data_IF_634729383480
#
_entry.id   IF_634729383480
#
_cell.length_a   1.000
_cell.length_b   1.000
_cell.length_c   1.000
_cell.angle_alpha   90.00
_cell.angle_beta   90.00
_cell.angle_gamma   90.00
#
_symmetry.space_group_name_H-M   'P 1'
#
loop_
_entity.id
_entity.type
_entity.pdbx_description
1 polymer ?
#
# COMPACT_ATOMS: atom_id res chain seq x y z
N UNK A 1 -56.54 -41.57 -4.53
CA UNK A 1 -55.36 -41.85 -4.54
C UNK A 1 -55.26 -40.37 -5.82
N UNK A 2 -55.39 -40.19 -6.62
CA UNK A 2 -55.21 -38.97 -7.50
C UNK A 2 -55.13 -37.49 -6.91
N UNK A 3 -55.92 -37.49 -5.97
CA UNK A 3 -56.48 -36.02 -4.94
C UNK A 3 -54.95 -35.86 -4.27
N UNK A 4 -54.53 -36.93 -3.91
CA UNK A 4 -53.37 -36.96 -2.80
C UNK A 4 -51.88 -36.97 -3.47
N UNK A 5 -51.97 -37.42 -4.71
CA UNK A 5 -50.71 -37.01 -5.56
C UNK A 5 -50.83 -35.92 -5.83
N UNK A 6 -52.01 -34.60 -6.60
CA UNK A 6 -52.10 -33.56 -6.92
C UNK A 6 -51.50 -32.72 -5.88
N UNK A 7 -51.82 -33.18 -4.61
CA UNK A 7 -51.48 -31.87 -3.24
C UNK A 7 -49.87 -32.28 -2.95
N UNK A 8 -48.97 -34.36 -3.24
CA UNK A 8 -48.15 -33.83 -3.08
C UNK A 8 -47.49 -33.17 -4.08
N UNK A 9 -47.86 -32.71 -5.41
CA UNK A 9 -47.10 -32.42 -6.24
C UNK A 9 -47.37 -30.75 -6.26
N UNK A 10 -48.22 -30.40 -5.34
CA UNK A 10 -48.36 -29.13 -5.02
C UNK A 10 -47.58 -28.40 -3.91
N UNK A 11 -47.61 -29.27 -3.16
CA UNK A 11 -46.83 -29.03 -1.92
C UNK A 11 -45.29 -29.05 -2.51
N UNK A 12 -44.45 -29.84 -3.77
CA UNK A 12 -43.18 -30.18 -3.52
C UNK A 12 -43.37 -28.53 -4.63
N UNK A 13 -43.69 -28.48 -5.45
CA UNK A 13 -43.96 -26.79 -6.50
C UNK A 13 -43.47 -25.81 -5.52
N UNK A 14 -44.10 -26.05 -4.54
CA UNK A 14 -44.68 -24.41 -3.29
C UNK A 14 -43.40 -24.51 -3.25
N UNK A 15 -42.68 -25.48 -2.10
CA UNK A 15 -41.19 -25.57 -1.98
C UNK A 15 -40.48 -25.43 -2.59
N UNK A 16 -39.94 -25.89 -3.50
CA UNK A 16 -39.07 -25.88 -4.88
C UNK A 16 -39.52 -23.99 -5.19
N UNK A 17 -40.83 -23.47 -4.98
CA UNK A 17 -40.54 -21.91 -6.08
C UNK A 17 -40.19 -20.68 -4.60
N UNK A 18 -39.76 -21.40 -3.47
CA UNK A 18 -39.15 -20.66 -2.22
C UNK A 18 -37.85 -20.75 -1.85
N UNK A 19 -37.73 -22.04 -2.14
CA UNK A 19 -36.35 -22.43 -2.08
C UNK A 19 -34.83 -20.98 -3.03
N UNK A 20 -33.98 -20.28 -2.47
CA UNK A 20 -33.30 -19.60 -2.75
C UNK A 20 -31.91 -20.54 -2.77
N UNK A 21 -31.30 -20.92 -3.99
CA UNK A 21 -30.11 -21.76 -3.86
C UNK A 21 -28.98 -20.29 -3.57
N UNK A 22 -28.40 -20.38 -2.33
CA UNK A 22 -27.48 -20.01 -2.02
C UNK A 22 -26.39 -19.88 -2.37
N UNK A 23 -26.04 -19.28 -3.90
CA UNK A 23 -24.46 -19.70 -4.35
C UNK A 23 -23.26 -18.63 -3.25
N UNK A 24 -22.76 -18.95 -2.48
CA UNK A 24 -21.53 -18.02 -2.11
C UNK A 24 -20.31 -18.86 -2.78
N UNK A 25 -20.13 -17.40 -3.73
CA UNK A 25 -18.99 -17.02 -4.29
C UNK A 25 -18.28 -16.44 -3.65
N UNK A 26 -17.05 -17.82 -3.30
CA UNK A 26 -15.92 -17.15 -2.18
C UNK A 26 -14.87 -16.81 -3.53
N UNK A 27 -14.60 -14.95 -3.39
CA UNK A 27 -14.59 -14.50 -4.36
C UNK A 27 -12.84 -14.03 -3.42
N UNK A 28 -11.57 -14.32 -3.54
CA UNK A 28 -10.15 -13.67 -3.25
C UNK A 28 -9.37 -13.17 -3.64
N UNK A 29 -10.14 -11.68 -3.18
CA UNK A 29 -10.38 -10.28 -3.28
C UNK A 29 -8.77 -10.09 -2.64
N UNK A 30 -7.75 -10.45 -3.42
CA UNK A 30 -6.15 -9.39 -3.24
C UNK A 30 -6.34 -7.77 -3.42
N UNK A 31 -6.54 -7.09 -2.02
CA UNK A 31 -6.32 -5.86 -1.84
C UNK A 31 -5.12 -5.52 -1.89
N UNK A 32 -3.99 -4.94 -2.95
CA UNK A 32 -2.87 -4.51 -3.24
C UNK A 32 -3.09 -2.73 -2.96
N UNK A 33 -2.60 -2.77 -1.78
CA UNK A 33 -2.41 -1.16 -1.12
C UNK A 33 -1.79 -1.01 -2.58
N UNK A 34 -1.95 0.44 -3.48
CA UNK A 34 -0.77 1.29 -4.03
C UNK A 34 -0.43 2.52 -3.64
N UNK A 35 0.30 1.96 -2.29
CA UNK A 35 1.07 2.42 -1.48
C UNK A 35 2.31 2.92 -2.89
N UNK A 36 2.36 3.51 -3.14
CA UNK A 36 4.08 4.34 -3.82
C UNK A 36 5.05 4.39 -3.25
N UNK A 37 5.74 2.90 -2.73
CA UNK A 37 6.94 3.17 -1.86
C UNK A 37 7.96 4.13 -2.38
N UNK A 38 7.95 5.23 -2.90
CA UNK A 38 9.42 5.93 -2.79
C UNK A 38 9.97 5.86 -2.46
N UNK A 39 11.26 4.87 -3.13
CA UNK A 39 12.59 4.86 -2.17
C UNK A 39 13.30 5.87 -2.15
N UNK A 40 13.15 6.39 -1.07
CA UNK A 40 14.16 7.91 -1.27
C UNK A 40 15.74 7.49 -0.88
N UNK A 41 16.30 7.23 -2.60
CA UNK A 41 17.21 6.96 -2.54
C UNK A 41 18.35 8.65 -2.62
N UNK A 42 19.35 8.81 -1.99
CA UNK A 42 20.57 9.75 -1.92
C UNK A 42 21.17 9.35 -3.53
N UNK A 43 20.74 10.67 -4.15
CA UNK A 43 21.35 10.91 -5.74
C UNK A 43 23.26 10.69 -5.48
N UNK A 44 23.82 10.94 -4.17
CA UNK A 44 24.78 10.66 -4.34
C UNK A 44 25.59 10.78 -2.68
N UNK A 45 26.59 9.67 -2.89
CA UNK A 45 26.85 9.44 -1.35
C UNK A 45 27.52 10.11 -0.58
N UNK A 46 26.64 10.61 0.54
CA UNK A 46 27.64 10.89 1.41
C UNK A 46 26.85 10.44 2.83
N UNK A 47 27.72 10.19 3.91
CA UNK A 47 27.58 9.35 5.11
C UNK A 47 26.60 10.01 5.84
N UNK A 48 25.45 9.31 6.57
CA UNK A 48 24.04 9.44 6.84
C UNK A 48 24.75 9.99 8.30
N UNK A 49 24.35 11.21 8.74
CA UNK A 49 24.68 11.75 10.26
C UNK A 49 23.53 11.20 11.31
N UNK A 50 22.32 11.37 10.70
CA UNK A 50 21.32 11.32 11.66
C UNK A 50 19.87 10.89 10.66
N UNK A 51 18.70 9.94 11.14
CA UNK A 51 17.43 9.85 10.57
C UNK A 51 16.28 9.97 11.70
N UNK A 52 16.03 11.27 11.46
CA UNK A 52 14.77 11.67 12.22
C UNK A 52 13.37 11.05 12.14
N UNK A 53 13.29 10.09 11.20
CA UNK A 53 12.17 9.40 10.82
C UNK A 53 12.15 7.46 10.76
N UNK A 54 11.27 6.95 11.39
CA UNK A 54 11.25 5.37 11.40
C UNK A 54 10.20 5.05 10.32
N UNK A 55 10.51 3.57 9.62
CA UNK A 55 9.03 3.01 8.93
C UNK A 55 7.72 3.12 9.46
N UNK A 56 7.21 4.02 9.15
CA UNK A 56 5.72 3.73 9.40
C UNK A 56 5.31 5.31 9.97
N UNK A 57 6.01 6.20 9.87
CA UNK A 57 5.73 7.56 10.12
C UNK A 57 5.50 8.52 9.32
N UNK A 58 4.32 9.53 9.98
CA UNK A 58 3.73 10.30 9.06
C UNK A 58 4.48 11.21 8.46
N UNK A 59 4.63 11.73 7.40
CA UNK A 59 5.54 12.96 8.04
C UNK A 59 5.04 14.35 6.73
N UNK A 60 5.05 15.62 7.03
CA UNK A 60 4.22 16.71 6.49
C UNK A 60 5.05 17.38 5.57
N UNK A 61 5.11 18.18 4.19
CA UNK A 61 6.24 18.83 3.04
C UNK A 61 6.67 19.59 4.21
N UNK A 62 8.13 19.99 4.15
CA UNK A 62 9.03 20.52 4.45
C UNK A 62 9.75 19.93 5.78
N UNK A 63 9.45 18.58 6.30
CA UNK A 63 9.68 17.84 7.69
C UNK A 63 11.36 17.43 7.08
N UNK A 64 12.49 18.34 7.86
CA UNK A 64 13.70 17.24 7.65
C UNK A 64 13.64 15.73 8.24
N UNK A 65 13.80 14.71 7.09
CA UNK A 65 13.68 13.52 7.03
C UNK A 65 15.37 12.98 7.04
N UNK A 66 16.40 13.22 7.11
CA UNK A 66 17.62 12.70 7.62
C UNK A 66 18.61 13.89 7.61
N UNK A 67 19.66 14.46 8.35
CA UNK A 67 21.14 14.84 8.22
C UNK A 67 22.03 14.08 7.74
N UNK A 68 23.11 15.41 6.63
CA UNK A 68 23.93 13.99 6.21
C UNK A 68 24.94 14.76 7.24
N UNK A 69 26.14 14.04 7.17
CA UNK A 69 27.55 14.42 7.43
C UNK A 69 28.07 15.59 6.77
N UNK A 70 28.83 16.71 7.58
CA UNK A 70 29.40 18.20 7.57
C UNK A 70 30.59 17.65 7.10
N UNK A 71 31.18 16.82 7.12
CA UNK A 71 32.81 16.69 7.06
C UNK A 71 33.02 17.15 5.84
N UNK A 72 32.40 16.31 4.34
CA UNK A 72 32.69 16.01 3.26
C UNK A 72 32.19 17.48 2.65
N UNK A 73 30.94 18.01 2.83
CA UNK A 73 30.22 19.21 2.18
C UNK A 73 31.10 20.47 2.21
N UNK A 74 32.06 20.77 3.19
CA UNK A 74 32.97 21.93 3.30
C UNK A 74 34.34 22.13 2.23
N UNK A 75 34.35 20.22 2.32
CA UNK A 75 35.69 20.12 1.39
C UNK A 75 35.20 20.20 -0.40
N UNK A 76 34.11 20.17 -0.57
CA UNK A 76 33.11 20.55 -1.53
C UNK A 76 33.42 22.01 -2.10
N UNK A 77 32.70 22.65 -0.99
CA UNK A 77 32.66 24.69 -1.32
C UNK A 77 33.64 24.54 -1.13
N UNK A 78 35.36 24.31 -0.26
CA UNK A 78 35.99 24.85 -0.50
C UNK A 78 36.84 24.82 -1.62
N UNK A 79 36.60 23.51 -2.15
CA UNK A 79 37.15 23.21 -3.86
C UNK A 79 36.70 23.90 -4.53
N UNK A 80 35.25 24.11 -4.71
CA UNK A 80 34.77 24.94 -5.71
C UNK A 80 34.96 26.69 -5.86
N UNK A 81 35.17 26.95 -4.13
CA UNK A 81 35.71 28.89 -4.07
C UNK A 81 37.05 28.91 -4.84
N UNK A 82 38.16 27.56 -4.57
CA UNK A 82 39.37 27.83 -4.97
C UNK A 82 39.43 27.63 -6.64
N UNK A 83 38.74 26.93 -7.09
CA UNK A 83 38.45 26.92 -8.82
C UNK A 83 37.55 27.95 -9.34
N UNK A 84 37.17 28.59 -8.76
CA UNK A 84 36.45 30.12 -9.10
C UNK A 84 37.64 31.24 -9.33
N UNK A 85 38.42 31.27 -8.02
CA UNK A 85 39.17 31.80 -7.66
C UNK A 85 40.96 31.87 -8.69
N UNK A 86 40.68 30.80 -9.60
CA UNK A 86 41.63 30.65 -10.11
C UNK A 86 40.96 30.89 -11.99
#
# INVERSE_FOLDING_TARGET
>A
MIFLIFILMAAFIAWASFFEISESVRAQGQLIPSARTQIVQVADGGVLADLKVKAGDVVVAGQVLAVLERQRANAVYEESRAKVAS
#
